data_IF_381396826804
#
_entry.id   IF_381396826804
#
_cell.length_a   1.000
_cell.length_b   1.000
_cell.length_c   1.000
_cell.angle_alpha   90.00
_cell.angle_beta   90.00
_cell.angle_gamma   90.00
#
_symmetry.space_group_name_H-M   'P 1'
#
loop_
_entity.id
_entity.type
_entity.pdbx_description
1 polymer ?
#
# COMPACT_ATOMS: atom_id res chain seq x y z
N UNK A 1 37.11 13.95 13.59
CA UNK A 1 35.94 14.76 13.80
C UNK A 1 34.40 14.98 13.33
N UNK A 2 33.71 14.28 13.94
CA UNK A 2 32.48 14.44 13.43
C UNK A 2 31.50 15.41 13.98
N UNK A 3 30.72 16.01 13.54
CA UNK A 3 30.32 17.30 14.11
C UNK A 3 28.67 16.97 14.22
N UNK A 4 28.46 16.70 15.34
CA UNK A 4 27.19 16.31 16.12
C UNK A 4 26.16 17.82 15.60
N UNK A 5 25.08 17.74 14.87
CA UNK A 5 24.32 18.55 15.16
C UNK A 5 23.07 18.13 16.15
N UNK A 6 23.66 19.25 16.95
CA UNK A 6 22.64 19.00 18.03
C UNK A 6 21.09 20.35 18.20
N UNK A 7 20.06 19.04 18.55
CA UNK A 7 18.79 19.61 18.59
C UNK A 7 18.55 20.34 20.12
N UNK A 8 18.54 21.60 20.11
CA UNK A 8 18.02 22.02 21.17
C UNK A 8 17.08 21.87 21.83
N UNK A 9 16.89 21.33 23.18
CA UNK A 9 16.17 20.69 23.77
C UNK A 9 15.23 21.83 24.06
N UNK A 10 13.92 21.62 24.10
CA UNK A 10 12.68 22.41 24.28
C UNK A 10 12.70 22.40 25.68
N UNK A 11 12.27 23.62 26.40
CA UNK A 11 11.70 23.43 27.85
C UNK A 11 10.66 22.27 28.26
N UNK A 12 11.17 20.86 29.42
CA UNK A 12 9.83 20.34 30.12
C UNK A 12 9.06 21.35 30.32
N UNK A 13 7.50 20.90 29.65
CA UNK A 13 6.22 21.96 30.05
C UNK A 13 5.95 21.59 31.34
N UNK A 14 5.96 22.92 32.29
CA UNK A 14 5.43 22.67 33.98
C UNK A 14 4.26 22.24 34.05
N UNK A 15 3.79 21.22 34.99
CA UNK A 15 2.38 21.02 34.91
C UNK A 15 1.27 21.90 35.01
N UNK A 16 0.74 22.27 33.87
CA UNK A 16 -0.64 23.42 34.12
C UNK A 16 -0.83 23.37 32.38
N UNK A 17 -0.84 22.50 31.20
CA UNK A 17 -1.21 22.44 30.05
C UNK A 17 -2.83 23.03 30.10
N UNK A 18 -3.05 23.81 29.46
CA UNK A 18 -4.57 24.21 29.20
C UNK A 18 -4.88 23.59 28.04
N UNK A 19 -6.02 22.24 28.17
CA UNK A 19 -6.90 21.51 27.73
C UNK A 19 -7.51 22.15 25.97
N UNK A 20 -6.27 22.03 25.26
CA UNK A 20 -6.61 23.05 24.01
C UNK A 20 -7.68 21.94 23.31
N UNK A 21 -8.93 22.80 23.17
CA UNK A 21 -10.22 22.30 22.67
C UNK A 21 -9.67 21.18 21.09
N UNK A 22 -9.81 20.12 21.35
CA UNK A 22 -10.50 19.25 20.24
C UNK A 22 -11.25 20.25 19.02
N UNK A 23 -10.08 20.26 17.82
CA UNK A 23 -10.30 21.19 16.93
C UNK A 23 -12.20 21.03 16.36
N UNK A 24 -12.75 22.52 16.19
CA UNK A 24 -14.40 22.37 15.68
C UNK A 24 -14.46 21.77 14.39
N UNK A 25 -15.31 20.52 14.46
CA UNK A 25 -14.93 19.67 13.54
C UNK A 25 -16.23 20.13 12.06
N UNK A 26 -16.66 21.05 12.68
CA UNK A 26 -17.42 21.88 11.39
C UNK A 26 -16.55 22.92 10.91
N UNK A 27 -15.81 23.31 11.71
CA UNK A 27 -14.57 24.44 10.92
C UNK A 27 -13.45 23.69 10.02
N UNK A 28 -13.10 22.21 10.61
CA UNK A 28 -12.28 21.60 9.85
C UNK A 28 -13.34 21.03 8.31
N UNK A 29 -14.01 20.26 8.49
CA UNK A 29 -15.07 19.98 7.36
C UNK A 29 -15.35 21.26 6.39
N UNK A 30 -15.64 22.44 6.73
CA UNK A 30 -15.53 23.76 5.82
C UNK A 30 -13.87 24.20 5.72
N UNK A 31 -13.13 23.67 6.08
CA UNK A 31 -11.72 24.10 5.54
C UNK A 31 -11.36 22.73 4.60
N UNK A 32 -11.77 21.18 4.69
CA UNK A 32 -11.59 20.55 3.58
C UNK A 32 -12.44 21.01 2.57
N UNK A 33 -13.72 21.58 2.50
CA UNK A 33 -14.50 21.28 1.60
C UNK A 33 -14.00 21.93 0.30
N UNK A 34 -12.83 22.79 0.28
CA UNK A 34 -12.18 23.25 -0.83
C UNK A 34 -11.20 22.33 -0.96
N UNK A 35 -11.59 21.93 -2.67
CA UNK A 35 -10.58 20.82 -3.36
C UNK A 35 -9.27 21.29 -3.03
N UNK A 36 -8.92 22.23 -3.47
CA UNK A 36 -7.14 22.58 -3.54
C UNK A 36 -6.26 22.79 -1.80
N UNK A 37 -7.10 23.40 -0.96
CA UNK A 37 -7.08 23.06 0.23
C UNK A 37 -7.03 21.66 1.25
N UNK A 38 -8.03 20.86 0.71
CA UNK A 38 -7.40 19.15 0.61
C UNK A 38 -6.39 18.84 0.01
N UNK A 39 -6.23 19.00 -1.33
CA UNK A 39 -5.20 18.41 -2.10
C UNK A 39 -3.66 19.09 -1.38
N UNK A 40 -3.73 20.35 -0.78
CA UNK A 40 -2.32 20.94 0.17
C UNK A 40 -2.30 19.95 1.29
N UNK A 41 -3.09 20.10 1.98
CA UNK A 41 -3.36 19.26 2.99
C UNK A 41 -3.12 17.81 3.31
N UNK A 42 -3.18 16.92 2.20
CA UNK A 42 -3.03 15.57 1.86
C UNK A 42 -1.66 15.68 1.18
N UNK A 43 -1.37 16.54 0.87
CA UNK A 43 0.58 16.21 0.39
C UNK A 43 0.83 16.41 1.67
N UNK A 44 1.13 17.40 2.43
CA UNK A 44 1.50 17.87 3.98
C UNK A 44 1.50 16.98 4.86
N UNK A 45 0.07 15.52 4.58
CA UNK A 45 0.21 14.75 5.49
C UNK A 45 0.98 13.80 4.98
N UNK A 46 1.30 13.26 3.56
CA UNK A 46 1.63 12.09 2.95
C UNK A 46 3.15 12.42 3.11
N UNK A 47 4.27 13.05 3.01
CA UNK A 47 5.47 13.20 2.63
C UNK A 47 5.89 13.42 3.70
N UNK A 48 5.51 13.77 5.29
CA UNK A 48 6.40 13.43 6.48
C UNK A 48 7.71 15.10 6.46
N UNK A 49 7.38 15.98 5.27
CA UNK A 49 8.55 17.15 5.40
C UNK A 49 7.98 18.06 5.38
N UNK A 50 8.37 18.62 6.31
CA UNK A 50 7.99 20.57 6.53
C UNK A 50 7.84 21.32 4.91
N UNK A 51 6.68 21.72 4.49
CA UNK A 51 6.99 22.98 3.62
C UNK A 51 7.10 24.52 3.43
N UNK A 52 7.52 25.01 2.41
CA UNK A 52 6.99 26.38 2.53
C UNK A 52 6.06 26.77 1.88
N UNK A 53 5.91 27.82 1.84
CA UNK A 53 4.58 28.36 0.56
C UNK A 53 4.91 28.42 -0.58
N UNK A 54 6.01 28.75 -0.72
CA UNK A 54 6.52 28.97 -2.53
C UNK A 54 7.07 27.79 -2.89
N UNK A 55 7.07 26.40 -2.31
CA UNK A 55 7.48 24.91 -2.76
C UNK A 55 5.86 24.33 -2.98
N UNK A 56 4.79 24.69 -1.93
CA UNK A 56 3.38 24.77 -2.15
C UNK A 56 2.85 24.90 -3.66
N UNK A 57 3.26 26.08 -3.78
CA UNK A 57 2.53 27.23 -4.44
C UNK A 57 3.30 26.27 -6.32
N UNK A 58 4.67 25.95 -6.18
CA UNK A 58 5.24 25.45 -7.17
C UNK A 58 4.54 23.80 -7.79
N UNK A 59 3.98 23.43 -6.42
CA UNK A 59 3.83 21.83 -6.81
C UNK A 59 2.28 21.96 -7.22
N UNK A 60 1.27 23.00 -6.67
CA UNK A 60 0.29 22.97 -7.09
C UNK A 60 -0.55 24.06 -8.01
N UNK A 61 0.76 24.66 -8.78
CA UNK A 61 -0.19 25.83 -9.86
C UNK A 61 -0.23 26.99 -9.26
N UNK A 62 -0.18 27.08 -7.95
CA UNK A 62 -0.61 28.54 -7.44
C UNK A 62 0.46 29.97 -7.41
N UNK A 63 0.16 30.77 -6.98
CA UNK A 63 0.70 32.01 -6.41
C UNK A 63 0.84 31.74 -5.13
N UNK A 64 2.35 32.36 -4.82
CA UNK A 64 2.55 32.04 -3.29
C UNK A 64 1.57 32.37 -2.23
N UNK A 65 0.81 33.48 -2.48
CA UNK A 65 0.14 34.08 -1.27
C UNK A 65 -0.78 33.33 -1.41
N UNK A 66 -1.32 32.40 -2.50
CA UNK A 66 -2.72 32.03 -2.45
C UNK A 66 -2.58 30.64 -1.58
N UNK A 67 -0.93 30.24 -1.79
CA UNK A 67 -0.99 29.39 -1.16
C UNK A 67 -0.33 29.20 0.20
N UNK A 68 -0.03 30.53 0.34
CA UNK A 68 -0.13 30.52 2.06
C UNK A 68 -1.23 30.74 2.79
N UNK A 69 -2.63 31.36 1.87
CA UNK A 69 -3.56 31.73 2.53
C UNK A 69 -4.12 30.28 2.63
N UNK A 70 -4.18 29.19 1.60
CA UNK A 70 -4.61 27.93 2.60
C UNK A 70 -3.91 26.87 3.25
N UNK A 71 -2.74 27.38 3.68
CA UNK A 71 -1.39 26.83 4.95
C UNK A 71 -2.02 27.52 5.81
N UNK A 72 -2.19 28.80 5.93
CA UNK A 72 -2.62 29.68 7.51
C UNK A 72 -4.50 29.26 7.58
N UNK A 73 -5.12 29.03 6.85
CA UNK A 73 -6.44 28.51 7.00
C UNK A 73 -6.43 27.31 7.19
N UNK A 74 -5.50 26.50 7.13
CA UNK A 74 -5.23 24.71 7.61
C UNK A 74 -4.27 24.91 9.28
N UNK A 75 -3.86 25.83 9.38
CA UNK A 75 -2.69 26.36 11.17
C UNK A 75 -4.04 26.53 11.65
N UNK A 76 -5.10 27.90 11.37
CA UNK A 76 -6.27 28.41 12.17
C UNK A 76 -7.01 26.97 12.59
N UNK A 77 -7.45 26.20 11.73
CA UNK A 77 -8.58 25.15 12.04
C UNK A 77 -7.62 24.09 12.80
N UNK A 78 -6.52 24.05 12.79
CA UNK A 78 -5.30 22.88 13.78
C UNK A 78 -4.72 21.99 13.01
N UNK A 79 -4.88 21.60 11.67
CA UNK A 79 -4.71 20.59 10.69
C UNK A 79 -2.97 20.68 10.60
N UNK A 80 -2.33 21.75 10.83
CA UNK A 80 -1.13 22.27 10.13
C UNK A 80 -0.48 22.91 11.06
N UNK A 81 0.98 22.64 11.66
CA UNK A 81 1.63 23.71 12.46
C UNK A 81 2.67 24.27 12.08
N UNK A 82 3.15 25.37 11.96
CA UNK A 82 4.16 26.04 11.57
C UNK A 82 5.23 26.19 12.11
N UNK A 83 6.90 26.11 11.52
CA UNK A 83 7.87 25.85 11.78
C UNK A 83 8.91 26.84 11.13
N UNK A 84 9.86 26.81 11.15
CA UNK A 84 11.14 28.04 11.08
C UNK A 84 12.42 27.23 10.14
N UNK A 85 12.45 27.25 8.84
CA UNK A 85 13.75 26.28 8.22
C UNK A 85 14.59 28.06 7.55
N UNK A 86 15.81 27.35 8.30
CA UNK A 86 17.08 28.32 7.67
C UNK A 86 18.01 27.70 6.71
N UNK A 87 17.80 28.72 6.02
CA UNK A 87 18.69 28.56 4.88
C UNK A 87 20.26 28.39 4.88
N UNK A 88 21.22 27.55 4.28
CA UNK A 88 22.52 27.43 4.66
C UNK A 88 23.28 28.84 3.99
N UNK A 89 22.62 29.77 3.16
CA UNK A 89 23.68 30.89 2.63
C UNK A 89 23.00 31.37 3.39
N UNK A 90 22.51 32.04 4.41
CA UNK A 90 22.13 32.82 5.44
C UNK A 90 20.57 33.41 5.04
N UNK A 91 20.04 34.23 5.38
CA UNK A 91 18.76 34.98 5.43
C UNK A 91 17.82 35.02 6.34
N UNK A 92 16.51 35.66 6.44
CA UNK A 92 15.41 35.59 7.00
C UNK A 92 14.56 33.73 6.95
N UNK A 93 14.95 33.19 8.16
CA UNK A 93 14.24 31.51 8.26
C UNK A 93 12.47 31.74 7.43
N UNK A 94 12.95 30.62 6.82
CA UNK A 94 11.34 30.65 6.04
C UNK A 94 10.08 30.19 6.71
N UNK A 95 9.32 30.65 6.40
CA UNK A 95 8.32 30.40 7.22
C UNK A 95 7.45 28.72 6.57
N UNK A 96 7.76 27.59 7.31
CA UNK A 96 7.65 25.93 6.64
C UNK A 96 6.45 25.89 7.51
N UNK A 97 5.22 24.41 6.91
CA UNK A 97 3.84 23.96 7.22
C UNK A 97 4.40 22.60 6.98
N UNK A 98 3.99 21.85 8.52
CA UNK A 98 3.77 20.63 8.12
C UNK A 98 2.31 19.91 9.05
N UNK A 99 2.09 18.75 8.03
CA UNK A 99 0.68 18.23 8.71
C UNK A 99 0.91 18.28 10.55
N UNK A 100 -0.17 18.15 11.32
CA UNK A 100 0.03 18.32 12.74
C UNK A 100 0.74 17.05 12.92
N UNK A 101 -0.21 15.82 12.12
CA UNK A 101 0.20 14.42 12.93
C UNK A 101 1.49 13.94 12.84
N UNK A 102 2.12 15.00 11.71
CA UNK A 102 3.69 15.05 11.45
C UNK A 102 4.40 15.14 11.97
N UNK A 103 4.00 16.33 12.95
CA UNK A 103 5.10 17.06 13.40
C UNK A 103 5.35 16.60 14.68
N UNK A 104 5.22 15.86 15.69
CA UNK A 104 5.29 15.47 16.79
C UNK A 104 6.14 13.83 16.55
N UNK A 105 7.26 13.88 16.52
CA UNK A 105 8.20 12.46 16.48
C UNK A 105 7.84 11.69 17.72
N UNK A 106 7.13 10.84 18.09
CA UNK A 106 6.86 10.22 18.63
C UNK A 106 5.37 10.16 19.10
N UNK A 107 4.56 10.91 18.13
CA UNK A 107 3.02 10.56 18.78
C UNK A 107 2.34 9.38 17.83
N UNK A 108 1.96 8.64 18.99
CA UNK A 108 0.94 7.80 18.22
C UNK A 108 0.15 8.09 17.23
N UNK A 109 -0.50 7.58 16.86
CA UNK A 109 -1.71 7.63 15.58
C UNK A 109 -2.90 8.11 16.31
N UNK A 110 -3.67 9.42 16.94
CA UNK A 110 -4.50 9.98 17.65
C UNK A 110 -5.99 9.89 17.15
N UNK A 111 -6.27 8.04 16.77
CA UNK A 111 -7.29 7.88 15.87
C UNK A 111 -8.65 7.91 17.42
N UNK A 112 -10.04 8.93 16.56
CA UNK A 112 -10.55 8.91 18.04
C UNK A 112 -11.23 7.86 18.93
N UNK A 113 -11.34 8.02 19.69
CA UNK A 113 -11.13 6.63 20.82
C UNK A 113 -12.56 5.65 20.12
N UNK A 114 -13.36 5.78 20.08
CA UNK A 114 -15.08 5.76 19.01
C UNK A 114 -14.13 4.85 17.83
N UNK A 115 -13.22 6.01 16.95
CA UNK A 115 -13.07 4.69 15.66
C UNK A 115 -11.72 3.21 16.06
N UNK A 116 -11.04 3.92 17.36
CA UNK A 116 -10.51 2.92 17.98
C UNK A 116 -11.25 1.41 18.30
N UNK A 117 -12.16 1.59 19.41
CA UNK A 117 -12.95 0.80 20.08
C UNK A 117 -13.70 0.27 18.53
N UNK A 118 -14.45 0.33 17.13
CA UNK A 118 -14.70 0.18 16.44
C UNK A 118 -13.74 -0.72 15.38
N UNK A 119 -12.23 -0.49 15.68
CA UNK A 119 -11.43 -1.06 15.20
C UNK A 119 -11.58 -2.72 15.88
N UNK A 120 -10.95 -1.96 17.26
CA UNK A 120 -10.94 -3.06 18.06
C UNK A 120 -11.50 -4.29 17.89
N UNK A 121 -13.52 -4.22 18.15
CA UNK A 121 -14.32 -5.06 18.21
C UNK A 121 -14.34 -5.67 16.52
N UNK A 122 -14.12 -4.62 15.53
CA UNK A 122 -13.93 -5.69 13.97
C UNK A 122 -13.12 -6.90 13.87
N UNK A 123 -11.64 -6.31 14.58
CA UNK A 123 -10.65 -7.30 14.83
C UNK A 123 -10.76 -8.22 15.52
N UNK A 124 -11.42 -8.17 16.44
CA UNK A 124 -11.71 -9.08 17.66
C UNK A 124 -12.92 -10.17 16.96
N UNK A 125 -13.68 -9.70 16.01
CA UNK A 125 -14.84 -10.29 15.43
C UNK A 125 -14.43 -11.20 14.48
N UNK A 126 -13.27 -10.69 13.63
CA UNK A 126 -12.16 -11.56 12.59
C UNK A 126 -11.33 -12.43 12.98
N UNK A 127 -10.96 -12.25 14.33
CA UNK A 127 -9.83 -12.72 14.99
C UNK A 127 -10.20 -14.66 15.44
N UNK A 128 -11.69 -14.06 15.85
CA UNK A 128 -12.37 -15.35 16.37
C UNK A 128 -12.45 -16.30 15.29
N UNK A 129 -12.37 -16.23 14.16
CA UNK A 129 -12.52 -17.41 13.02
C UNK A 129 -10.98 -17.22 12.16
N UNK A 130 -10.77 -18.71 12.31
CA UNK A 130 -9.41 -18.71 11.45
C UNK A 130 -9.86 -18.77 9.73
N UNK A 131 -10.72 -18.98 9.55
CA UNK A 131 -11.07 -18.73 7.63
C UNK A 131 -11.03 -17.67 7.04
N UNK A 132 -11.30 -16.69 8.56
CA UNK A 132 -11.15 -14.98 8.09
C UNK A 132 -10.24 -14.61 7.79
N UNK A 133 -8.95 -15.08 8.44
CA UNK A 133 -7.04 -14.85 8.05
C UNK A 133 -6.65 -14.80 7.05
N UNK A 134 -7.24 -16.07 6.11
CA UNK A 134 -6.72 -16.27 4.70
C UNK A 134 -7.25 -15.21 4.01
N UNK A 135 -8.88 -15.47 4.12
CA UNK A 135 -9.42 -14.21 3.36
C UNK A 135 -8.75 -12.78 3.32
N UNK A 136 -8.23 -12.14 4.91
CA UNK A 136 -7.93 -10.88 4.76
C UNK A 136 -6.43 -11.15 4.30
N UNK A 137 -5.69 -11.69 4.07
CA UNK A 137 -4.24 -11.74 3.25
C UNK A 137 -4.77 -11.46 1.82
N UNK A 138 -5.56 -12.42 0.76
CA UNK A 138 -6.05 -11.88 -0.07
C UNK A 138 -6.91 -10.48 -0.31
N UNK A 139 -7.60 -10.32 0.27
CA UNK A 139 -8.07 -8.30 0.34
C UNK A 139 -7.00 -8.21 0.58
N UNK A 140 -5.42 -8.11 0.94
CA UNK A 140 -4.83 -7.28 1.35
C UNK A 140 -3.65 -7.11 0.03
N UNK A 141 -3.71 -8.70 -0.36
CA UNK A 141 -2.85 -8.66 -1.46
C UNK A 141 -3.62 -7.76 -3.08
N UNK A 142 -4.82 -7.95 -2.80
CA UNK A 142 -5.69 -7.28 -3.82
C UNK A 142 -5.29 -5.86 -3.77
N UNK A 143 -5.26 -5.28 -2.33
CA UNK A 143 -4.93 -3.76 -2.19
C UNK A 143 -3.46 -3.41 -2.92
N UNK A 144 -2.33 -4.31 -2.09
CA UNK A 144 -0.92 -4.31 -2.35
C UNK A 144 -0.66 -3.81 -4.44
N UNK A 145 -1.41 -4.57 -4.58
CA UNK A 145 -1.61 -4.30 -6.16
C UNK A 145 -2.21 -3.60 -6.58
N UNK A 146 -3.44 -3.15 -6.67
CA UNK A 146 -3.89 -2.02 -6.72
C UNK A 146 -2.92 -0.24 -6.49
N UNK A 147 -2.36 0.12 -5.80
CA UNK A 147 -1.35 0.97 -5.18
C UNK A 147 -0.01 0.52 -5.54
N UNK A 148 0.41 -0.15 -6.47
CA UNK A 148 1.53 -0.44 -7.45
C UNK A 148 1.14 0.28 -8.70
N UNK A 149 -0.39 -0.51 -9.09
CA UNK A 149 -0.77 -0.11 -10.29
C UNK A 149 -1.62 1.54 -10.68
N UNK A 150 -1.26 2.18 -9.33
CA UNK A 150 -1.90 3.66 -9.09
C UNK A 150 -0.66 4.25 -9.50
N UNK A 151 0.57 3.70 -9.37
CA UNK A 151 1.98 4.27 -9.67
C UNK A 151 2.70 4.14 -10.67
N UNK A 152 2.22 3.27 -11.68
CA UNK A 152 2.19 2.95 -12.77
C UNK A 152 4.14 2.19 -12.92
N UNK A 153 4.23 1.34 -11.66
CA UNK A 153 6.03 1.32 -11.67
C UNK A 153 6.15 -0.30 -11.99
N UNK A 154 6.82 -0.68 -12.54
CA UNK A 154 7.00 -2.42 -13.03
C UNK A 154 8.64 -2.09 -12.82
N UNK A 155 8.81 -3.36 -12.66
CA UNK A 155 10.39 -3.50 -12.70
C UNK A 155 10.64 -4.77 -14.14
N UNK A 156 11.85 -4.56 -14.55
CA UNK A 156 12.01 -5.79 -15.66
C UNK A 156 12.18 -7.40 -14.72
N UNK A 157 11.59 -8.47 -15.76
CA UNK A 157 11.62 -9.50 -14.94
C UNK A 157 12.60 -10.20 -14.85
N UNK A 158 12.73 -10.22 -13.44
CA UNK A 158 14.38 -11.36 -12.76
C UNK A 158 15.26 -10.10 -11.85
N UNK A 159 14.60 -8.31 -11.74
CA UNK A 159 14.97 -7.62 -10.92
C UNK A 159 14.23 -7.82 -10.42
N UNK A 160 14.73 -8.41 -8.56
CA UNK A 160 13.99 -8.43 -7.28
C UNK A 160 14.25 -7.52 -6.45
N UNK A 161 15.21 -6.57 -6.76
CA UNK A 161 15.46 -5.07 -5.72
C UNK A 161 14.52 -4.05 -6.39
N UNK A 162 14.97 -4.22 -7.77
CA UNK A 162 13.91 -2.89 -8.16
C UNK A 162 12.74 -3.35 -8.22
N UNK A 163 11.96 -4.46 -7.80
CA UNK A 163 10.77 -4.64 -7.94
C UNK A 163 10.41 -4.31 -6.44
N UNK A 164 11.12 -5.04 -5.50
CA UNK A 164 10.95 -4.48 -3.70
C UNK A 164 10.97 -2.64 -3.66
N UNK A 165 11.88 -2.54 -4.65
CA UNK A 165 12.20 -0.77 -4.21
C UNK A 165 10.18 0.08 -4.71
N UNK A 166 10.25 -0.36 -6.15
CA UNK A 166 8.33 -0.27 -6.88
C UNK A 166 7.65 -0.58 -5.90
N UNK A 167 7.80 -1.71 -5.09
CA UNK A 167 6.19 -2.26 -4.10
C UNK A 167 6.59 -1.06 -2.94
N UNK A 168 7.62 -1.18 -2.46
CA UNK A 168 7.69 -0.45 -1.03
C UNK A 168 7.96 1.18 -1.59
N UNK A 169 7.53 1.18 -2.58
CA UNK A 169 7.62 2.91 -2.33
C UNK A 169 6.03 2.90 -3.16
N UNK A 170 5.01 2.28 -4.01
CA UNK A 170 3.72 2.46 -3.80
C UNK A 170 3.32 2.54 -2.59
N UNK A 171 3.69 1.05 -1.31
CA UNK A 171 3.28 0.94 -0.36
C UNK A 171 3.02 2.35 0.62
N UNK A 172 4.10 3.26 0.66
CA UNK A 172 4.58 4.21 1.52
C UNK A 172 3.00 5.27 1.32
N UNK A 173 2.23 5.56 0.15
CA UNK A 173 1.16 5.99 0.16
C UNK A 173 0.29 5.69 1.04
N UNK A 174 0.13 4.71 1.56
CA UNK A 174 -0.74 3.98 2.58
C UNK A 174 0.11 3.90 3.95
N UNK A 175 1.00 3.32 4.44
CA UNK A 175 2.26 3.08 4.75
C UNK A 175 3.47 4.00 5.12
N UNK A 176 3.53 5.50 5.67
CA UNK A 176 4.70 6.29 4.85
C UNK A 176 6.02 5.88 5.87
N UNK A 177 6.25 4.75 6.83
CA UNK A 177 7.20 4.32 7.32
C UNK A 177 7.79 2.86 6.79
N UNK A 178 7.05 2.12 5.80
CA UNK A 178 7.26 1.35 5.28
C UNK A 178 8.80 1.14 4.46
N UNK A 179 9.68 0.40 4.46
CA UNK A 179 11.02 0.72 4.11
C UNK A 179 11.44 -0.72 3.57
N UNK A 180 12.35 -0.44 2.92
CA UNK A 180 13.27 -1.68 2.51
C UNK A 180 14.37 -1.69 3.70
N UNK A 181 14.62 -2.57 4.38
CA UNK A 181 15.63 -2.67 5.63
C UNK A 181 17.36 -3.76 5.39
N UNK A 182 16.85 -4.88 4.38
CA UNK A 182 17.90 -5.54 3.80
C UNK A 182 17.22 -6.20 2.67
N UNK A 183 18.40 -6.45 1.44
CA UNK A 183 18.66 -6.98 0.22
C UNK A 183 19.61 -8.00 0.53
N UNK A 184 19.08 -9.08 -0.54
CA UNK A 184 20.48 -10.54 -0.30
C UNK A 184 20.26 -10.87 -1.27
N UNK A 185 20.15 -11.13 -2.60
CA UNK A 185 20.25 -11.92 -3.53
C UNK A 185 18.87 -11.84 -4.11
N UNK A 186 17.85 -13.07 -3.72
CA UNK A 186 16.48 -13.24 -3.70
C UNK A 186 15.69 -12.80 -3.00
N UNK A 187 16.03 -12.35 -1.63
CA UNK A 187 15.56 -12.37 -0.11
C UNK A 187 15.31 -10.75 0.34
N UNK A 188 14.32 -10.35 0.24
CA UNK A 188 14.14 -8.71 0.78
C UNK A 188 13.57 -8.66 2.30
N UNK A 189 13.92 -8.03 2.62
CA UNK A 189 13.19 -7.67 4.38
C UNK A 189 12.50 -6.32 4.09
N UNK A 190 11.42 -6.05 4.85
CA UNK A 190 10.35 -5.39 4.71
C UNK A 190 10.15 -4.85 6.30
N UNK A 191 10.76 -3.18 7.05
CA UNK A 191 10.24 -2.91 8.01
C UNK A 191 8.73 -1.93 7.98
N UNK A 192 8.19 -1.70 9.28
CA UNK A 192 7.07 -0.40 8.63
C UNK A 192 5.81 -0.71 8.50
N UNK A 193 5.60 -1.67 8.64
CA UNK A 193 4.43 -1.98 7.98
C UNK A 193 3.42 -2.04 9.65
N UNK A 194 4.12 -2.57 10.20
CA UNK A 194 3.30 -2.75 11.92
C UNK A 194 3.61 -1.28 12.26
N UNK A 195 3.75 -0.27 11.83
CA UNK A 195 3.82 0.71 12.14
C UNK A 195 2.38 1.62 12.23
N UNK A 196 1.84 1.21 10.88
CA UNK A 196 0.67 1.77 10.38
C UNK A 196 -0.42 0.42 10.35
N UNK A 197 -0.31 -0.72 10.99
CA UNK A 197 -0.96 -1.78 11.27
C UNK A 197 -1.15 -1.60 12.85
N UNK A 198 -0.79 -1.20 13.94
CA UNK A 198 -0.22 -1.41 14.81
C UNK A 198 -1.74 -1.62 16.17
N UNK A 199 -2.80 -0.85 15.73
CA UNK A 199 -4.08 -0.97 16.18
C UNK A 199 -4.31 -2.21 15.83
N UNK A 200 -4.40 -2.69 15.12
CA UNK A 200 -4.85 -4.22 14.40
C UNK A 200 -3.75 -5.22 14.96
N UNK A 201 -2.48 -5.31 15.36
CA UNK A 201 -1.24 -6.01 15.55
C UNK A 201 -1.69 -6.24 17.38
N UNK A 202 -1.80 -5.08 18.08
CA UNK A 202 -2.16 -5.02 19.10
C UNK A 202 -3.27 -5.95 19.91
N UNK A 203 -4.44 -5.71 18.82
CA UNK A 203 -5.61 -6.70 19.43
C UNK A 203 -5.53 -8.06 18.85
N UNK A 204 -4.99 -8.24 17.31
CA UNK A 204 -4.37 -10.12 17.27
C UNK A 204 -3.39 -9.65 16.23
N UNK A 205 -1.96 -10.05 16.81
CA UNK A 205 -0.96 -9.90 16.25
C UNK A 205 -1.14 -10.38 14.23
N UNK A 206 -1.42 -11.91 14.33
CA UNK A 206 -1.58 -12.76 13.90
C UNK A 206 -2.49 -12.37 12.28
N UNK A 207 -3.54 -11.52 13.21
CA UNK A 207 -4.28 -10.67 12.14
C UNK A 207 -3.50 -9.64 11.28
N UNK A 208 -2.66 -8.90 12.06
CA UNK A 208 -1.68 -7.80 11.68
C UNK A 208 -0.54 -8.29 10.68
N UNK A 209 -0.03 -9.59 10.96
CA UNK A 209 1.23 -11.08 10.12
C UNK A 209 0.06 -11.18 8.27
N UNK A 210 -1.22 -11.47 8.45
CA UNK A 210 -1.80 -11.69 7.86
C UNK A 210 -1.84 -10.43 6.79
N UNK A 211 -2.11 -9.18 7.07
CA UNK A 211 -2.46 -8.33 6.32
C UNK A 211 -0.82 -7.54 5.77
N UNK A 212 -0.97 -7.35 6.25
CA UNK A 212 1.35 -7.39 6.46
C UNK A 212 1.89 -7.95 5.56
N UNK A 213 1.85 -9.35 5.26
CA UNK A 213 2.13 -10.28 4.15
C UNK A 213 1.12 -10.20 3.14
N UNK A 214 -0.05 -10.06 3.22
CA UNK A 214 -0.79 -9.62 1.90
C UNK A 214 -0.82 -8.40 1.04
N UNK A 215 -0.42 -7.25 1.58
CA UNK A 215 0.35 -6.53 1.00
C UNK A 215 1.36 -6.41 0.51
N UNK A 216 2.41 -6.56 1.06
CA UNK A 216 3.60 -6.53 0.25
C UNK A 216 3.82 -7.68 -0.51
N UNK A 217 2.74 -8.71 -0.66
CA UNK A 217 2.92 -10.40 -1.92
C UNK A 217 2.46 -9.52 -2.67
N UNK A 218 0.86 -9.10 -2.51
CA UNK A 218 0.22 -7.95 -3.31
C UNK A 218 1.09 -6.99 -4.61
N UNK A 219 2.03 -6.36 -3.39
CA UNK A 219 2.74 -5.33 -4.30
C UNK A 219 4.00 -5.55 -4.98
N UNK A 220 4.65 -6.56 -4.47
CA UNK A 220 5.50 -7.17 -5.36
C UNK A 220 5.24 -8.24 -6.82
N UNK A 221 4.29 -8.47 -6.20
CA UNK A 221 3.50 -9.34 -7.79
C UNK A 221 3.24 -8.63 -8.92
N UNK A 222 2.45 -7.10 -8.67
CA UNK A 222 2.10 -5.76 -9.06
C UNK A 222 3.35 -5.55 -9.73
N UNK A 223 4.16 -5.42 -9.07
CA UNK A 223 6.10 -5.08 -9.15
C UNK A 223 6.65 -5.53 -10.15
N UNK A 224 6.45 -7.31 -10.25
CA UNK A 224 6.97 -7.73 -11.19
C UNK A 224 7.54 -8.89 -10.95
N UNK A 225 7.93 -9.17 -9.56
CA UNK A 225 8.23 -9.98 -8.57
C UNK A 225 7.87 -10.98 -7.88
N UNK A 226 6.82 -12.25 -8.48
CA UNK A 226 6.33 -12.90 -7.36
C UNK A 226 7.09 -13.32 -6.10
N UNK A 227 6.60 -12.91 -5.02
CA UNK A 227 7.28 -13.65 -4.14
C UNK A 227 6.67 -14.88 -2.72
N UNK A 228 7.07 -15.50 -2.01
CA UNK A 228 6.69 -16.23 -1.18
C UNK A 228 6.65 -14.87 0.07
N UNK A 229 5.48 -14.43 0.86
CA UNK A 229 6.10 -13.63 1.80
C UNK A 229 5.57 -14.43 2.95
N UNK A 230 6.65 -13.78 4.23
CA UNK A 230 6.31 -14.60 5.67
C UNK A 230 6.25 -13.03 6.10
N UNK A 231 5.35 -12.90 7.44
CA UNK A 231 5.03 -11.98 8.16
C UNK A 231 5.31 -12.40 9.90
N UNK A 232 6.46 -11.40 10.83
CA UNK A 232 6.21 -12.03 12.18
C UNK A 232 6.74 -11.24 13.09
N UNK A 233 5.40 -10.21 13.61
CA UNK A 233 5.72 -9.35 14.93
C UNK A 233 6.63 -7.96 14.27
N UNK A 234 5.99 -7.90 13.15
CA UNK A 234 6.40 -6.88 11.93
C UNK A 234 7.69 -6.81 11.36
N UNK A 235 8.44 -7.65 11.30
CA UNK A 235 9.06 -8.36 10.35
C UNK A 235 8.51 -8.82 8.92
N UNK A 236 8.69 -8.48 7.85
CA UNK A 236 7.84 -8.40 6.90
C UNK A 236 9.11 -9.27 5.84
N UNK A 237 9.13 -10.66 5.74
CA UNK A 237 10.09 -10.99 4.62
C UNK A 237 9.93 -11.50 3.62
N UNK A 238 10.13 -11.62 2.26
CA UNK A 238 9.84 -11.84 0.74
C UNK A 238 11.19 -12.51 0.11
N UNK A 239 10.95 -13.65 -0.34
CA UNK A 239 11.62 -14.36 -0.82
C UNK A 239 11.40 -14.51 -2.53
N UNK A 240 12.49 -14.52 -3.81
CA UNK A 240 11.66 -14.33 -4.76
C UNK A 240 11.48 -16.34 -5.44
N UNK A 241 10.22 -16.06 -5.79
CA UNK A 241 10.12 -17.52 -6.20
C UNK A 241 10.61 -17.41 -7.66
N UNK A 242 11.98 -18.80 -7.25
CA UNK A 242 12.55 -19.09 -8.16
C UNK A 242 11.65 -19.60 -9.92
N UNK A 243 10.75 -20.18 -9.34
CA UNK A 243 9.36 -20.22 -10.30
C UNK A 243 8.75 -19.07 -10.61
N UNK A 244 8.78 -18.10 -10.32
CA UNK A 244 7.84 -17.15 -9.89
C UNK A 244 6.74 -17.11 -9.67
N UNK A 245 6.34 -18.53 -9.02
CA UNK A 245 4.65 -18.98 -8.49
C UNK A 245 4.80 -18.49 -6.77
N UNK A 246 4.99 -17.71 -6.10
CA UNK A 246 5.04 -17.44 -4.67
C UNK A 246 4.23 -18.56 -4.21
N UNK A 247 4.27 -18.71 -2.36
CA UNK A 247 3.33 -19.70 -1.90
C UNK A 247 2.09 -19.85 -2.62
N UNK A 248 1.30 -19.58 -3.50
CA UNK A 248 0.49 -19.50 -4.62
C UNK A 248 0.55 -18.08 -5.13
N UNK A 249 0.41 -18.52 -6.42
CA UNK A 249 1.29 -17.22 -7.43
C UNK A 249 0.01 -16.24 -8.07
N UNK A 250 0.50 -15.57 -6.80
CA UNK A 250 0.04 -13.84 -6.96
C UNK A 250 0.12 -13.66 -8.50
N UNK A 251 -1.31 -13.56 -8.84
CA UNK A 251 -1.82 -13.10 -10.29
C UNK A 251 -1.75 -11.60 -10.78
N UNK A 252 -0.93 -11.36 -12.00
CA UNK A 252 -1.21 -9.68 -11.71
C UNK A 252 -2.57 -9.21 -12.07
N UNK A 253 -3.61 -10.28 -12.66
CA UNK A 253 -4.89 -9.27 -13.16
C UNK A 253 -5.41 -10.94 -12.69
N UNK A 254 -6.51 -10.68 -12.21
CA UNK A 254 -7.51 -11.97 -11.50
C UNK A 254 -9.38 -11.62 -13.17
N UNK A 255 -9.67 -12.60 -13.39
CA UNK A 255 -10.72 -12.47 -14.43
C UNK A 255 -11.81 -13.69 -13.27
N UNK A 256 -12.66 -13.16 -13.06
CA UNK A 256 -14.10 -13.37 -12.46
C UNK A 256 -14.97 -14.12 -13.62
N UNK A 257 -15.03 -15.51 -13.97
CA UNK A 257 -15.71 -15.89 -15.11
C UNK A 257 -16.72 -16.91 -14.64
N UNK A 258 -17.24 -17.02 -13.31
CA UNK A 258 -18.15 -17.59 -12.71
C UNK A 258 -19.80 -17.14 -13.34
N UNK A 259 -20.36 -17.68 -13.54
CA UNK A 259 -22.13 -17.54 -14.15
C UNK A 259 -21.97 -17.49 -15.56
N UNK A 260 -20.77 -17.41 -16.53
CA UNK A 260 -20.48 -16.86 -17.49
C UNK A 260 -20.53 -17.85 -18.51
N UNK A 261 -20.85 -17.75 -19.55
CA UNK A 261 -20.74 -18.94 -20.47
C UNK A 261 -18.75 -19.20 -20.90
N UNK A 262 -18.57 -20.57 -21.42
CA UNK A 262 -17.46 -21.18 -21.56
C UNK A 262 -16.29 -19.86 -22.39
N UNK A 263 -17.04 -19.70 -23.44
CA UNK A 263 -16.67 -18.58 -24.73
C UNK A 263 -16.32 -17.34 -23.94
N UNK A 264 -17.34 -16.94 -23.43
CA UNK A 264 -17.65 -15.34 -22.66
C UNK A 264 -15.73 -15.81 -21.79
N UNK A 265 -16.30 -16.41 -20.90
CA UNK A 265 -15.03 -16.44 -20.23
C UNK A 265 -13.84 -16.79 -20.62
N UNK A 266 -13.72 -17.27 -21.65
CA UNK A 266 -12.21 -17.63 -22.42
C UNK A 266 -12.05 -16.55 -23.25
N UNK A 267 -12.89 -15.38 -23.64
CA UNK A 267 -12.51 -14.30 -24.04
C UNK A 267 -12.33 -13.51 -23.32
N UNK A 268 -12.46 -13.60 -21.99
CA UNK A 268 -12.48 -12.27 -20.76
C UNK A 268 -10.78 -12.48 -21.03
N UNK A 269 -10.49 -13.87 -20.41
CA UNK A 269 -9.34 -14.45 -20.51
C UNK A 269 -7.97 -14.14 -21.22
N UNK A 270 -8.76 -14.20 -22.22
CA UNK A 270 -7.63 -13.70 -23.58
C UNK A 270 -7.26 -12.30 -23.79
N UNK A 271 -8.42 -11.80 -23.15
CA UNK A 271 -8.42 -10.26 -23.24
C UNK A 271 -7.31 -9.71 -22.09
N UNK A 272 -7.71 -10.01 -21.03
CA UNK A 272 -7.08 -9.98 -19.83
C UNK A 272 -5.15 -10.43 -19.98
N UNK A 273 -4.61 -11.36 -20.10
CA UNK A 273 -3.56 -12.08 -20.55
C UNK A 273 -3.08 -11.05 -21.48
N UNK A 274 -3.54 -10.80 -22.86
CA UNK A 274 -2.93 -10.04 -23.96
C UNK A 274 -2.19 -8.65 -23.05
N UNK A 275 -2.19 -7.56 -22.18
CA UNK A 275 -1.54 -6.87 -22.07
C UNK A 275 -0.63 -7.61 -20.71
N UNK A 276 -0.37 -8.58 -20.15
CA UNK A 276 0.79 -8.95 -19.09
C UNK A 276 2.26 -9.13 -19.81
N UNK A 277 3.13 -9.77 -19.23
CA UNK A 277 4.71 -9.57 -19.97
C UNK A 277 4.66 -11.26 -19.56
N UNK A 278 5.41 -11.31 -20.71
CA UNK A 278 6.15 -13.10 -20.58
C UNK A 278 6.25 -13.04 -18.83
N UNK A 279 5.97 -14.79 -18.35
CA UNK A 279 6.21 -15.05 -17.25
C UNK A 279 4.96 -14.48 -16.38
N UNK A 280 4.29 -13.79 -16.60
CA UNK A 280 3.48 -13.12 -15.55
C UNK A 280 2.02 -14.17 -15.65
N UNK A 281 1.48 -14.55 -14.25
CA UNK A 281 0.40 -15.22 -13.95
C UNK A 281 -1.21 -14.51 -14.30
N UNK A 282 -1.64 -14.91 -14.97
CA UNK A 282 -3.22 -14.59 -15.12
C UNK A 282 -4.21 -15.24 -13.91
N UNK A 283 -4.85 -15.17 -13.25
CA UNK A 283 -5.92 -16.07 -12.43
C UNK A 283 -7.48 -15.88 -13.40
N UNK A 284 -8.04 -16.78 -12.98
CA UNK A 284 -9.24 -16.73 -13.77
C UNK A 284 -10.07 -17.94 -12.94
N UNK A 285 -11.33 -17.38 -12.30
CA UNK A 285 -11.91 -17.89 -11.28
C UNK A 285 -13.46 -18.87 -12.18
N UNK A 286 -13.62 -19.99 -12.24
CA UNK A 286 -14.62 -20.41 -12.99
C UNK A 286 -15.54 -20.99 -11.72
N UNK A 287 -16.82 -21.36 -11.95
CA UNK A 287 -18.07 -22.27 -11.15
C UNK A 287 -17.69 -23.64 -12.07
N UNK A 288 -16.83 -23.83 -13.04
CA UNK A 288 -16.41 -25.42 -13.16
C UNK A 288 -17.42 -25.44 -14.25
N UNK A 289 -18.65 -24.86 -14.73
CA UNK A 289 -19.25 -25.03 -15.79
C UNK A 289 -18.33 -25.16 -17.23
N UNK A 290 -17.62 -24.70 -17.31
CA UNK A 290 -16.27 -23.72 -18.40
C UNK A 290 -15.50 -24.94 -18.17
N UNK A 291 -15.23 -26.06 -17.54
CA UNK A 291 -14.31 -27.11 -17.56
C UNK A 291 -13.11 -26.63 -17.63
N UNK A 292 -12.12 -26.74 -16.26
CA UNK A 292 -10.67 -26.46 -16.04
C UNK A 292 -9.92 -27.07 -17.55
N UNK A 293 -10.18 -27.79 -17.77
CA UNK A 293 -9.31 -28.56 -18.80
C UNK A 293 -9.73 -27.75 -20.22
N UNK A 294 -10.67 -27.01 -20.64
CA UNK A 294 -11.06 -26.24 -21.54
C UNK A 294 -10.24 -25.13 -21.68
N UNK A 295 -9.90 -24.51 -20.29
CA UNK A 295 -8.91 -23.47 -20.66
C UNK A 295 -7.45 -24.09 -20.62
N UNK A 296 -7.13 -24.66 -19.75
CA UNK A 296 -6.07 -25.49 -20.15
C UNK A 296 -5.57 -25.62 -21.56
N UNK A 297 -6.52 -26.15 -22.39
CA UNK A 297 -6.02 -26.41 -23.65
C UNK A 297 -6.25 -25.20 -24.78
N UNK A 298 -7.06 -24.11 -24.13
CA UNK A 298 -7.21 -22.80 -24.84
C UNK A 298 -5.59 -22.11 -24.32
N UNK A 299 -5.01 -22.26 -23.39
CA UNK A 299 -3.57 -21.26 -23.15
C UNK A 299 -2.69 -22.05 -23.16
N UNK A 300 -2.98 -23.85 -23.66
CA UNK A 300 -1.80 -24.57 -24.39
C UNK A 300 -1.70 -23.99 -26.00
N UNK A 301 -2.39 -24.17 -26.27
CA UNK A 301 -2.64 -23.28 -27.53
C UNK A 301 -2.49 -22.27 -28.20
N UNK A 302 -2.81 -21.34 -27.20
CA UNK A 302 -1.97 -19.81 -27.37
C UNK A 302 -0.53 -19.94 -26.50
N UNK A 303 0.33 -21.36 -26.39
CA UNK A 303 1.68 -21.26 -25.67
C UNK A 303 1.75 -20.72 -24.19
N UNK A 304 0.86 -20.26 -23.51
CA UNK A 304 0.57 -20.37 -22.21
C UNK A 304 0.72 -21.44 -21.24
N UNK A 305 1.16 -21.08 -20.01
CA UNK A 305 1.25 -22.39 -19.85
C UNK A 305 0.16 -22.45 -18.30
N UNK A 306 -0.82 -23.30 -17.85
CA UNK A 306 -1.51 -24.26 -16.90
C UNK A 306 -0.45 -23.75 -15.61
N UNK A 307 -0.71 -23.18 -14.84
CA UNK A 307 0.76 -23.93 -13.36
C UNK A 307 -0.50 -24.47 -12.64
N UNK A 308 -1.57 -23.94 -12.27
CA UNK A 308 -2.18 -24.51 -11.16
C UNK A 308 -3.39 -24.38 -10.98
N UNK A 309 -4.16 -25.57 -10.28
CA UNK A 309 -5.97 -25.51 -10.52
C UNK A 309 -6.02 -26.09 -8.99
N UNK A 310 -7.10 -24.67 -8.99
CA UNK A 310 -7.24 -24.83 -7.40
C UNK A 310 -8.82 -25.10 -6.76
N UNK A 311 -9.58 -25.99 -6.20
CA UNK A 311 -10.77 -25.14 -5.49
C UNK A 311 -10.85 -24.21 -4.09
N UNK A 312 -10.86 -22.86 -4.63
CA UNK A 312 -11.16 -22.34 -3.57
C UNK A 312 -12.53 -21.57 -3.06
N UNK A 313 -12.54 -20.80 -2.50
CA UNK A 313 -13.63 -19.62 -1.76
C UNK A 313 -13.30 -18.61 -2.28
N UNK A 314 -13.88 -17.43 -2.68
CA UNK A 314 -13.57 -16.13 -2.83
C UNK A 314 -14.41 -15.33 -1.41
N UNK A 315 -13.40 -14.24 -1.04
CA UNK A 315 -14.06 -13.44 0.22
C UNK A 315 -15.04 -13.46 0.74
N UNK A 316 -16.05 -13.63 -0.37
CA UNK A 316 -17.81 -13.75 0.00
C UNK A 316 -18.36 -14.93 0.34
N UNK A 317 -17.50 -16.17 0.15
CA UNK A 317 -17.25 -17.14 0.51
C UNK A 317 -17.68 -18.54 -0.79
N UNK A 318 -17.82 -17.97 -2.28
CA UNK A 318 -18.71 -18.07 -3.17
C UNK A 318 -17.54 -19.34 -3.48
N UNK A 319 -17.77 -20.21 -3.76
CA UNK A 319 -16.97 -21.55 -4.32
C UNK A 319 -16.41 -21.06 -5.86
N UNK A 320 -15.38 -21.43 -6.01
CA UNK A 320 -15.27 -21.09 -7.33
C UNK A 320 -13.61 -22.39 -7.48
N UNK A 321 -13.54 -22.74 -8.93
CA UNK A 321 -12.24 -23.16 -9.39
C UNK A 321 -11.26 -22.30 -9.59
N UNK A 322 -9.92 -21.95 -9.19
CA UNK A 322 -8.80 -21.39 -9.49
C UNK A 322 -8.19 -21.69 -10.59
N UNK A 323 -7.96 -21.26 -11.50
CA UNK A 323 -6.93 -21.64 -12.40
C UNK A 323 -5.58 -20.06 -12.93
N UNK A 324 -4.99 -20.83 -12.73
CA UNK A 324 -3.53 -19.96 -13.13
C UNK A 324 -2.64 -20.00 -14.09
N UNK A 325 -2.93 -19.48 -15.44
CA UNK A 325 -1.87 -18.88 -16.44
C UNK A 325 -1.07 -18.61 -16.38
N UNK A 326 0.23 -18.98 -16.18
CA UNK A 326 1.50 -18.38 -16.77
C UNK A 326 1.60 -17.83 -18.50
N UNK A 327 1.39 -16.54 -18.63
CA UNK A 327 1.63 -15.68 -20.09
C UNK A 327 3.36 -16.78 -20.47
N UNK A 328 3.35 -17.12 -22.18
CA UNK A 328 4.13 -17.38 -22.76
C UNK A 328 5.53 -16.02 -22.63
N UNK A 329 6.73 -16.87 -22.29
CA UNK A 329 7.77 -16.14 -22.60
C UNK A 329 8.54 -16.71 -24.12
N UNK A 330 7.89 -16.01 -25.04
CA UNK A 330 7.89 -16.70 -26.74
C UNK A 330 9.91 -16.24 -27.21
N UNK A 331 9.77 -16.72 -28.39
CA UNK A 331 9.32 -18.25 -28.38
C UNK A 331 10.54 -19.62 -28.85
N UNK A 332 10.00 -20.58 -28.64
CA UNK A 332 11.10 -21.40 -29.30
C UNK A 332 11.51 -21.31 -30.67
N UNK A 333 12.91 -20.31 -31.19
CA UNK A 333 12.71 -19.97 -32.99
C UNK A 333 13.41 -21.09 -33.30
N UNK A 334 12.24 -21.93 -34.29
CA UNK A 334 12.70 -22.12 -35.57
C UNK A 334 11.30 -22.48 -36.36
#
# INVERSE_FOLDING_TARGET
MFGGLALTAVASPSGDDPVVPAADDAAVARALAVPTRAGIYRRLRTEGQPLAAREVADMFGLHPNVARNHLDQLADVGLVVTGRRKHPGGGRPAKVYVAREQAAPGRELHVPQGSQLAVHTIVQLIAGLSEHRAKLTLLAEEQGRRLVAATGGRADARDFEAAAVIAVEALRAAFPEVRVAEVEGDRVVVQGLEIGLRLIGEVDGQVGDALATGFLRGALAAAGAPATVTAHGGRVEAELDEAGLGAQPSPVATVDARGESYQRGVVAAMRAIVPLRPGDHLEVLTDGQGSPAAYARWADRAGHQLVDVARTRDVKGRAAVRLLLRKATGPLRS
#
